data_IF_381515359814
#
_entry.id   IF_381515359814
#
_cell.length_a   1.000
_cell.length_b   1.000
_cell.length_c   1.000
_cell.angle_alpha   90.00
_cell.angle_beta   90.00
_cell.angle_gamma   90.00
#
_symmetry.space_group_name_H-M   'P 1'
#
loop_
_entity.id
_entity.type
_entity.pdbx_description
1 polymer ?
#
# COMPACT_ATOMS: atom_id res chain seq x y z
N UNK A 1 -3.59 6.20 -7.84
CA UNK A 1 -3.90 7.01 -6.44
C UNK A 1 -2.28 7.03 -5.49
N UNK A 2 -1.55 6.42 -5.15
CA UNK A 2 -1.15 5.95 -3.82
C UNK A 2 0.29 7.09 -4.27
N UNK A 3 0.57 6.72 -5.57
CA UNK A 3 1.77 7.52 -6.04
C UNK A 3 1.38 8.82 -6.38
N UNK A 4 0.39 9.24 -6.82
CA UNK A 4 0.18 11.09 -6.55
C UNK A 4 -0.05 11.21 -4.95
N UNK A 5 -0.75 11.02 -3.63
CA UNK A 5 -0.69 10.86 -3.08
C UNK A 5 1.10 11.27 -2.23
N UNK A 6 1.64 9.98 -2.50
CA UNK A 6 3.22 10.10 -2.27
C UNK A 6 3.78 11.25 -2.58
N UNK A 7 4.05 11.29 -4.04
CA UNK A 7 4.07 12.92 -4.45
C UNK A 7 3.91 13.89 -3.53
N UNK A 8 2.77 13.92 -3.55
CA UNK A 8 2.11 15.47 -2.53
C UNK A 8 2.68 15.52 -1.26
N UNK A 9 3.28 14.47 -0.71
CA UNK A 9 4.30 14.60 0.81
C UNK A 9 5.64 14.26 0.34
N UNK A 10 6.34 14.87 -0.84
CA UNK A 10 7.65 14.13 -0.96
C UNK A 10 8.03 13.44 -0.75
N UNK A 11 7.19 12.10 -0.78
CA UNK A 11 7.72 10.25 -0.63
C UNK A 11 8.00 10.27 -2.29
N UNK A 12 9.38 9.54 -1.84
CA UNK A 12 9.60 8.28 -3.21
C UNK A 12 8.82 7.10 -2.95
N UNK A 13 8.46 6.94 -4.36
CA UNK A 13 7.76 5.72 -4.70
C UNK A 13 8.68 4.68 -5.70
N UNK A 14 8.60 3.70 -5.56
CA UNK A 14 9.56 2.50 -6.00
C UNK A 14 8.48 1.60 -6.71
N UNK A 15 8.53 1.23 -7.66
CA UNK A 15 7.78 0.10 -8.48
C UNK A 15 8.78 -1.14 -8.61
N UNK A 16 8.22 -2.56 -8.30
CA UNK A 16 8.47 -3.23 -8.78
C UNK A 16 7.81 -4.70 -9.66
N UNK A 17 8.46 -5.47 -9.88
CA UNK A 17 7.59 -6.92 -10.65
C UNK A 17 7.28 -7.11 -9.19
N UNK A 18 5.65 -8.50 -9.43
CA UNK A 18 5.02 -8.88 -8.18
C UNK A 18 5.93 -9.51 -7.67
N UNK A 19 5.05 -9.89 -6.21
CA UNK A 19 6.26 -10.80 -4.93
C UNK A 19 7.05 -9.84 -4.25
N UNK A 20 6.37 -10.10 -2.92
CA UNK A 20 7.27 -9.30 -1.70
C UNK A 20 8.65 -9.32 -1.76
N UNK A 21 9.31 -10.19 -2.17
CA UNK A 21 10.25 -10.75 -2.39
C UNK A 21 11.07 -9.64 -2.84
N UNK A 22 10.48 -9.15 -4.57
CA UNK A 22 10.99 -7.65 -4.77
C UNK A 22 10.75 -6.26 -4.05
N UNK A 23 10.05 -6.70 -3.39
CA UNK A 23 9.52 -5.26 -2.91
C UNK A 23 10.55 -5.24 -1.34
N UNK A 24 10.68 -5.82 -0.89
CA UNK A 24 11.94 -6.02 0.54
C UNK A 24 13.48 -6.24 -0.15
N UNK A 25 13.59 -6.94 -1.21
CA UNK A 25 14.71 -6.07 -1.94
C UNK A 25 14.79 -4.57 -2.54
N UNK A 26 14.01 -4.28 -2.98
CA UNK A 26 13.94 -2.43 -3.19
C UNK A 26 14.15 -2.44 -1.72
N UNK A 27 14.18 -2.33 -0.81
CA UNK A 27 13.41 -1.70 0.08
C UNK A 27 14.86 -1.39 0.97
N UNK A 28 15.62 -2.83 1.14
CA UNK A 28 17.01 -2.84 1.26
C UNK A 28 17.51 -2.36 0.72
N UNK A 29 17.70 -2.05 -1.31
CA UNK A 29 18.85 -1.66 -1.58
C UNK A 29 18.62 0.06 -1.36
N UNK A 30 17.66 0.17 -1.12
CA UNK A 30 17.51 1.70 -1.05
C UNK A 30 18.03 2.13 0.53
N UNK A 31 17.54 1.25 1.56
CA UNK A 31 17.64 2.02 2.61
C UNK A 31 19.68 1.92 2.67
N UNK A 32 20.59 0.68 1.95
CA UNK A 32 21.60 1.02 1.96
C UNK A 32 22.10 1.67 1.29
N UNK A 33 22.15 2.03 -0.32
CA UNK A 33 22.83 2.99 -1.16
C UNK A 33 22.09 4.63 -1.15
N UNK A 34 20.75 4.46 -0.54
CA UNK A 34 20.28 6.20 -0.54
C UNK A 34 20.39 6.38 1.02
N UNK A 35 20.25 5.88 1.85
CA UNK A 35 19.99 5.80 3.59
C UNK A 35 18.47 6.62 3.71
N UNK A 36 17.78 5.97 2.75
CA UNK A 36 16.25 6.77 3.50
C UNK A 36 15.65 5.40 4.16
N UNK A 37 14.57 5.83 4.68
CA UNK A 37 13.38 5.25 5.52
C UNK A 37 12.73 4.29 4.72
N UNK A 38 11.95 3.19 5.29
CA UNK A 38 10.92 2.22 4.43
C UNK A 38 9.59 2.83 5.12
N UNK A 39 8.78 3.46 4.50
CA UNK A 39 7.38 3.70 5.24
C UNK A 39 6.33 2.82 5.06
N UNK A 40 6.14 2.09 3.52
CA UNK A 40 4.74 1.48 3.39
C UNK A 40 5.21 0.67 1.83
N UNK A 41 5.08 -0.64 1.62
CA UNK A 41 4.21 -1.17 0.11
C UNK A 41 3.44 -2.35 0.67
N UNK A 42 2.58 -2.15 -0.47
CA UNK A 42 1.86 -2.93 -1.36
C UNK A 42 1.59 -3.69 -2.22
N UNK A 43 0.92 -4.42 -2.62
CA UNK A 43 0.26 -5.49 -3.98
C UNK A 43 -0.99 -5.23 -3.99
N UNK A 44 -1.83 -5.14 -4.86
CA UNK A 44 -3.07 -5.14 -5.52
C UNK A 44 -4.05 -6.67 -4.37
N UNK A 45 -3.37 -7.82 -4.58
CA UNK A 45 -3.52 -8.77 -4.37
C UNK A 45 -3.56 -8.72 -2.60
N UNK A 46 -4.18 -8.03 -2.12
CA UNK A 46 -4.66 -7.39 -0.39
C UNK A 46 -3.07 -8.14 0.31
N UNK A 47 -1.80 -7.36 -0.25
CA UNK A 47 -0.50 -7.49 0.67
C UNK A 47 -0.20 -6.27 1.12
N UNK A 48 0.01 -5.87 2.36
CA UNK A 48 0.70 -4.55 3.24
C UNK A 48 1.94 -4.57 3.72
N UNK A 49 2.69 -4.36 3.71
CA UNK A 49 3.80 -3.77 5.04
C UNK A 49 4.07 -2.40 5.15
N UNK A 50 3.82 -2.27 6.68
CA UNK A 50 4.68 -1.12 7.02
C UNK A 50 5.97 -1.07 7.98
N UNK A 51 6.90 -0.51 8.19
CA UNK A 51 7.91 -0.70 9.04
C UNK A 51 9.01 -1.83 8.79
N UNK A 52 9.91 -2.05 8.70
CA UNK A 52 11.19 -2.88 8.99
C UNK A 52 11.38 -4.28 9.57
N UNK A 53 10.46 -4.32 10.54
CA UNK A 53 10.76 -5.64 11.37
C UNK A 53 10.20 -7.27 10.88
N UNK A 54 9.67 -7.17 9.42
CA UNK A 54 9.75 -8.53 8.80
C UNK A 54 9.85 -8.02 7.76
N UNK A 55 10.36 -9.06 6.71
CA UNK A 55 10.68 -8.90 5.33
C UNK A 55 9.32 -9.58 4.10
N UNK A 56 7.85 -9.70 4.84
CA UNK A 56 6.62 -10.79 4.62
C UNK A 56 5.84 -9.85 4.66
N UNK A 57 4.85 -10.08 3.78
CA UNK A 57 3.14 -9.76 4.08
C UNK A 57 2.74 -9.45 5.61
N UNK A 58 2.53 -8.48 6.50
CA UNK A 58 2.02 -8.71 7.49
C UNK A 58 -0.11 -8.17 7.76
N UNK A 59 -0.44 -9.00 7.30
CA UNK A 59 -2.18 -8.74 7.83
C UNK A 59 -2.11 -8.20 9.28
N UNK A 60 -1.77 -8.69 10.33
CA UNK A 60 -2.01 -8.16 11.85
C UNK A 60 -1.76 -6.42 12.15
N UNK A 61 -0.74 -6.31 11.14
CA UNK A 61 -0.20 -5.08 11.40
C UNK A 61 -1.34 -3.71 10.58
N UNK A 62 -1.34 -4.74 9.41
CA UNK A 62 -2.41 -3.70 8.77
C UNK A 62 -3.86 -3.47 9.16
N UNK A 63 -4.31 -4.82 9.93
CA UNK A 63 -5.65 -4.57 10.44
C UNK A 63 -5.16 -3.59 11.69
N UNK A 64 -4.30 -3.96 12.52
CA UNK A 64 -3.68 -2.64 13.63
C UNK A 64 -4.16 -0.94 13.14
N UNK A 65 -3.30 -0.61 11.94
CA UNK A 65 -3.24 0.49 10.73
C UNK A 65 -4.55 1.05 10.57
N UNK A 66 -5.75 -0.05 9.94
CA UNK A 66 -7.17 0.06 9.86
C UNK A 66 -8.06 0.62 11.02
N UNK A 67 -7.80 -0.12 12.41
CA UNK A 67 -8.11 -0.03 13.27
C UNK A 67 -7.91 1.36 14.13
N UNK A 68 -6.57 2.08 14.36
CA UNK A 68 -6.34 3.33 14.31
C UNK A 68 -6.74 3.99 13.74
N UNK A 69 -6.91 4.31 11.95
CA UNK A 69 -7.69 5.33 11.48
C UNK A 69 -8.75 5.04 11.46
N UNK A 70 -9.41 4.18 11.99
CA UNK A 70 -10.89 4.04 12.35
C UNK A 70 -11.19 4.55 13.80
N UNK A 71 -10.68 4.76 14.54
CA UNK A 71 -10.74 5.58 15.69
C UNK A 71 -10.46 6.73 15.81
N UNK A 72 -8.97 7.22 15.36
CA UNK A 72 -9.10 8.41 14.74
C UNK A 72 -9.98 9.34 14.20
N UNK A 73 -10.59 8.87 12.77
CA UNK A 73 -11.23 9.33 11.86
C UNK A 73 -12.61 9.65 12.86
N UNK A 74 -12.98 8.26 13.41
CA UNK A 74 -14.44 8.39 14.57
C UNK A 74 -14.48 9.66 15.45
N UNK A 75 -13.11 9.99 16.44
CA UNK A 75 -12.83 10.70 17.24
C UNK A 75 -13.34 12.30 16.59
N UNK A 76 -12.85 12.72 14.89
CA UNK A 76 -13.10 13.51 14.70
C UNK A 76 -14.64 14.26 14.05
N UNK A 77 -15.22 12.78 14.16
CA UNK A 77 -16.57 13.01 13.58
C UNK A 77 -16.52 12.38 12.41
N UNK A 78 -15.82 11.87 11.77
CA UNK A 78 -15.85 11.21 10.49
C UNK A 78 -15.62 9.68 10.54
N UNK A 79 -16.20 8.66 9.14
CA UNK A 79 -15.90 7.49 9.35
C UNK A 79 -15.22 7.68 7.87
N UNK A 80 -14.07 6.23 7.82
CA UNK A 80 -13.16 5.76 6.53
C UNK A 80 -14.08 5.58 5.18
N UNK A 81 -14.89 5.86 5.07
CA UNK A 81 -15.67 5.61 3.53
C UNK A 81 -15.55 7.49 3.30
N UNK A 82 -16.11 8.42 4.79
CA UNK A 82 -16.09 9.82 3.80
C UNK A 82 -14.48 10.18 4.13
N UNK A 83 -13.56 9.74 4.65
CA UNK A 83 -12.20 10.28 4.61
C UNK A 83 -11.56 9.69 2.86
N UNK A 84 -12.13 8.13 2.63
CA UNK A 84 -11.67 8.07 1.27
C UNK A 84 -12.10 8.50 -0.26
N UNK A 85 -13.39 9.31 0.27
CA UNK A 85 -13.85 10.19 -0.46
C UNK A 85 -13.48 11.82 -0.67
N UNK A 86 -12.90 11.89 0.22
CA UNK A 86 -12.51 13.05 0.64
C UNK A 86 -10.88 13.24 -0.44
N UNK A 87 -10.37 11.57 -0.35
CA UNK A 87 -9.09 11.59 -0.76
C UNK A 87 -9.31 11.57 -2.29
N UNK A 88 -10.02 11.19 -2.48
CA UNK A 88 -11.05 10.66 -4.24
C UNK A 88 -10.79 12.22 -4.87
N UNK A 89 -11.59 12.90 -4.13
CA UNK A 89 -11.50 14.44 -4.82
C UNK A 89 -10.25 15.14 -4.52
N UNK A 90 -10.26 15.14 -3.67
CA UNK A 90 -7.99 15.73 -3.35
C UNK A 90 -7.63 15.29 -4.67
N UNK A 91 -7.33 14.39 -5.03
CA UNK A 91 -6.49 13.61 -5.46
C UNK A 91 -6.36 13.04 -7.09
N UNK A 92 -7.97 12.62 -7.17
CA UNK A 92 -8.50 12.26 -8.78
C UNK A 92 -9.22 10.89 -8.19
N UNK A 93 -9.96 10.12 -9.14
CA UNK A 93 -10.43 9.00 -8.96
C UNK A 93 -9.61 7.98 -9.73
N UNK A 94 -9.18 6.89 -9.18
CA UNK A 94 -8.55 5.68 -9.67
C UNK A 94 -9.52 4.52 -10.00
N UNK A 95 -9.24 4.15 -11.32
CA UNK A 95 -10.39 2.41 -11.61
C UNK A 95 -9.45 1.30 -11.90
N UNK A 96 -9.51 0.31 -11.00
CA UNK A 96 -8.50 -1.22 -11.84
C UNK A 96 -9.24 -2.55 -12.24
N UNK A 97 -9.14 -2.52 -12.74
CA UNK A 97 -10.13 -4.23 -13.28
C UNK A 97 -8.88 -5.73 -13.34
N UNK A 98 -9.31 -6.16 -12.74
CA UNK A 98 -8.77 -7.59 -13.40
C UNK A 98 -8.94 -8.37 -13.76
N UNK A 99 -9.14 -9.03 -15.04
CA UNK A 99 -9.58 -9.92 -15.78
C UNK A 99 -8.63 -11.28 -15.26
N UNK A 100 -9.56 -12.54 -15.21
CA UNK A 100 -9.29 -13.58 -14.72
C UNK A 100 -9.31 -14.55 -16.07
N UNK A 101 -8.80 -15.12 -17.00
CA UNK A 101 -8.84 -15.87 -17.90
C UNK A 101 -9.16 -17.16 -17.29
N UNK A 102 -9.67 -18.19 -17.33
CA UNK A 102 -9.50 -19.52 -16.39
C UNK A 102 -9.32 -20.61 -17.32
N UNK A 103 -8.21 -21.23 -18.00
CA UNK A 103 -8.37 -22.40 -18.97
C UNK A 103 -7.92 -23.44 -18.11
N UNK A 104 -9.17 -24.71 -18.47
CA UNK A 104 -8.60 -26.04 -17.87
C UNK A 104 -7.81 -26.44 -18.50
N UNK A 105 -6.96 -27.64 -18.09
CA UNK A 105 -5.91 -27.89 -19.04
C UNK A 105 -6.53 -29.41 -19.76
N UNK A 106 -6.00 -29.30 -20.71
CA UNK A 106 -6.09 -30.80 -21.64
C UNK A 106 -6.08 -31.78 -20.51
N UNK A 107 -6.92 -32.84 -21.10
CA UNK A 107 -6.37 -34.09 -20.05
C UNK A 107 -5.36 -34.87 -21.38
#
# INVERSE_FOLDING_TARGET
MSKVIADSFGVDTYETLTGFKFICNMEKNVQEKEGKSFLFAYEESIGYLTGDFVRDKDAVISAMLIAEMAAYYHYNGLNLLQVLDDLYKKYGYYEEVQHSIYLEGAE
#
